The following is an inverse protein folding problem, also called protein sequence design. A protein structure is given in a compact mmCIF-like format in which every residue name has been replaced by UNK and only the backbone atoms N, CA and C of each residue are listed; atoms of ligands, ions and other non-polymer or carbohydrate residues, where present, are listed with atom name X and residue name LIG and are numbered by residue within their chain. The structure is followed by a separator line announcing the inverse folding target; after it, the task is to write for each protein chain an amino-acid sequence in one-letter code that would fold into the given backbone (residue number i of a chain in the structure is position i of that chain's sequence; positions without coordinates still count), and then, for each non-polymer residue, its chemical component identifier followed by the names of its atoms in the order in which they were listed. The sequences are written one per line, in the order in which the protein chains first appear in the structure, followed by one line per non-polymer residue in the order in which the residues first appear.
data_IF_409679216071
#
_entry.id   IF_409679216071
#
_cell.length_a   1.000
_cell.length_b   1.000
_cell.length_c   1.000
_cell.angle_alpha   90.00
_cell.angle_beta   90.00
_cell.angle_gamma   90.00
#
_symmetry.space_group_name_H-M   'P 1'
#
loop_
_entity.id
_entity.type
_entity.pdbx_description
1 polymer ?
#
# COMPACT_ATOMS: atom_id res chain seq x y z
N UNK A 1 1.39 28.98 -2.25
CA UNK A 1 1.03 28.05 -3.39
C UNK A 1 0.02 27.60 -3.51
N UNK A 2 -1.18 27.19 -4.62
CA UNK A 2 -2.41 26.68 -5.16
C UNK A 2 -2.05 25.65 -4.78
N UNK A 3 -3.26 24.62 -3.65
CA UNK A 3 -2.84 23.22 -3.60
C UNK A 3 -4.15 22.70 -4.43
N UNK A 4 -3.01 21.37 -4.58
CA UNK A 4 -2.29 20.88 -5.93
C UNK A 4 -4.11 19.96 -5.77
N UNK A 5 -4.93 19.71 -7.30
CA UNK A 5 -6.47 18.90 -7.23
C UNK A 5 -5.51 17.54 -7.45
N UNK A 6 -6.23 16.49 -7.05
CA UNK A 6 -6.27 15.24 -6.84
C UNK A 6 -7.43 14.76 -7.03
N UNK A 7 -7.31 13.90 -8.16
CA UNK A 7 -8.44 12.83 -8.72
C UNK A 7 -8.23 11.46 -8.63
N UNK A 8 -9.05 10.70 -7.93
CA UNK A 8 -8.88 9.01 -8.18
C UNK A 8 -9.89 8.60 -9.30
N UNK A 9 -9.28 7.70 -10.03
CA UNK A 9 -9.90 7.03 -10.74
C UNK A 9 -9.90 5.40 -9.93
N UNK A 10 -11.61 5.02 -9.52
CA UNK A 10 -11.73 4.54 -8.71
C UNK A 10 -12.27 4.60 -6.90
N UNK A 11 -12.94 4.76 -6.76
CA UNK A 11 -13.76 5.05 -5.17
C UNK A 11 -13.58 3.42 -3.96
N UNK A 12 -12.37 2.26 -4.84
CA UNK A 12 -11.96 1.28 -3.77
C UNK A 12 -11.81 1.76 -1.84
N UNK A 13 -11.48 0.92 -1.30
CA UNK A 13 -11.14 0.96 -0.21
C UNK A 13 -9.95 1.70 0.28
N UNK A 14 -8.79 1.51 -0.66
CA UNK A 14 -7.93 2.27 -0.93
C UNK A 14 -7.59 3.49 -0.97
N UNK A 15 -8.61 3.85 -2.02
CA UNK A 15 -8.71 4.98 -2.42
C UNK A 15 -9.37 5.86 -1.35
N UNK A 16 -10.70 5.43 -0.81
CA UNK A 16 -11.04 6.38 0.55
C UNK A 16 -9.82 6.19 1.65
N UNK A 17 -9.00 5.34 2.05
CA UNK A 17 -8.06 5.75 2.84
C UNK A 17 -7.37 6.74 2.69
N UNK A 18 -6.53 6.70 1.30
CA UNK A 18 -5.92 7.91 1.01
C UNK A 18 -6.91 9.17 0.85
N UNK A 19 -7.45 9.16 0.95
CA UNK A 19 -8.84 10.49 0.70
C UNK A 19 -8.51 10.83 2.31
N UNK A 20 -9.24 10.18 2.78
CA UNK A 20 -9.27 10.49 4.39
C UNK A 20 -8.18 11.04 4.75
N UNK A 21 -7.31 10.04 4.88
CA UNK A 21 -5.84 10.99 5.09
C UNK A 21 -4.78 11.77 4.88
N UNK A 22 -5.68 12.03 3.22
CA UNK A 22 -5.63 14.05 2.59
C UNK A 22 -6.16 14.66 3.92
N UNK A 23 -7.23 14.28 3.49
CA UNK A 23 -8.19 15.69 4.93
C UNK A 23 -7.90 15.53 6.29
N UNK A 24 -7.69 14.54 6.90
CA UNK A 24 -6.79 14.63 8.18
C UNK A 24 -5.71 15.27 8.46
N UNK A 25 -4.84 15.36 7.35
CA UNK A 25 -3.74 15.81 7.35
C UNK A 25 -3.65 17.42 6.94
N UNK A 26 -4.67 17.63 6.79
CA UNK A 26 -5.58 19.38 6.58
C UNK A 26 -5.62 19.33 4.61
N UNK A 27 -5.69 18.26 3.65
CA UNK A 27 -5.88 18.69 2.18
C UNK A 27 -7.27 19.13 2.19
N UNK A 28 -7.68 19.80 1.59
CA UNK A 28 -9.28 20.35 1.23
C UNK A 28 -9.63 19.59 0.50
N UNK A 29 -10.72 18.88 1.01
CA UNK A 29 -11.70 18.12 0.54
C UNK A 29 -12.36 18.92 -1.06
N UNK A 30 -12.13 19.83 -1.03
CA UNK A 30 -13.21 20.73 -2.28
C UNK A 30 -11.36 20.44 -3.46
N UNK A 31 -10.41 20.10 -3.36
CA UNK A 31 -9.39 19.46 -3.88
C UNK A 31 -9.28 18.60 -4.54
N UNK A 32 -10.54 17.19 -3.92
CA UNK A 32 -10.33 16.09 -3.94
C UNK A 32 -11.31 15.62 -4.96
N UNK A 33 -11.35 14.46 -6.17
CA UNK A 33 -12.25 14.37 -7.07
C UNK A 33 -12.24 12.84 -6.95
N UNK A 34 -13.21 12.44 -6.98
CA UNK A 34 -13.14 10.73 -7.31
C UNK A 34 -14.71 10.43 -8.87
N UNK A 35 -13.85 9.57 -9.58
CA UNK A 35 -14.48 8.62 -10.68
C UNK A 35 -14.41 7.20 -10.07
N UNK A 36 -16.08 6.55 -10.30
CA UNK A 36 -16.01 5.35 -10.10
C UNK A 36 -17.34 4.99 -10.61
N UNK A 37 -17.67 3.50 -11.52
CA UNK A 37 -18.66 3.09 -12.07
C UNK A 37 -19.81 2.99 -11.27
N UNK A 38 -19.28 2.76 -9.90
CA UNK A 38 -20.51 2.92 -9.11
C UNK A 38 -21.02 3.64 -8.08
N UNK A 39 -22.13 4.43 -8.28
CA UNK A 39 -22.85 5.81 -8.43
C UNK A 39 -23.18 5.82 -6.91
N UNK A 40 -23.41 4.58 -6.44
CA UNK A 40 -23.54 5.10 -4.90
C UNK A 40 -22.86 5.05 -3.77
N UNK A 41 -21.45 4.19 -4.38
CA UNK A 41 -20.61 4.63 -3.56
C UNK A 41 -19.60 5.72 -4.32
N UNK A 42 -19.98 6.77 -4.90
CA UNK A 42 -19.56 8.08 -5.42
C UNK A 42 -20.88 8.72 -4.32
N UNK A 43 -21.87 8.48 -4.17
CA UNK A 43 -22.80 8.95 -3.58
C UNK A 43 -22.44 8.79 -1.59
N UNK A 44 -21.87 8.49 -1.08
CA UNK A 44 -21.38 7.72 -0.14
C UNK A 44 -20.22 8.81 0.15
N UNK A 45 -19.29 8.87 -0.79
CA UNK A 45 -17.98 9.25 -0.35
C UNK A 45 -18.20 10.85 -0.73
N UNK A 46 -19.10 11.47 -1.49
CA UNK A 46 -19.36 12.96 -1.68
C UNK A 46 -20.09 13.26 -0.33
N UNK A 47 -21.23 12.49 0.39
CA UNK A 47 -21.59 12.56 1.44
C UNK A 47 -20.65 12.80 2.75
N UNK A 48 -19.86 11.96 3.07
CA UNK A 48 -19.15 11.41 3.91
C UNK A 48 -18.10 12.16 4.34
N UNK A 49 -17.18 12.82 3.08
CA UNK A 49 -15.85 13.14 2.97
C UNK A 49 -16.40 14.73 1.90
N UNK A 50 -17.05 15.16 1.75
CA UNK A 50 -17.48 16.42 1.30
C UNK A 50 -16.32 16.81 -0.10
N UNK A 51 -16.24 15.34 -0.76
CA UNK A 51 -14.87 15.35 -2.31
C UNK A 51 -15.93 15.82 -3.13
N UNK A 52 -15.45 16.42 -3.99
CA UNK A 52 -15.93 16.20 -5.54
C UNK A 52 -16.22 14.87 -6.22
N UNK A 53 -17.05 14.73 -6.91
CA UNK A 53 -17.24 13.48 -7.83
C UNK A 53 -17.57 14.16 -9.16
N UNK A 54 -16.41 13.01 -10.06
CA UNK A 54 -17.13 13.04 -11.82
C UNK A 54 -17.58 11.56 -12.38
N UNK A 55 -18.23 12.32 -13.33
CA UNK A 55 -19.32 10.85 -13.98
C UNK A 55 -18.87 10.40 -15.00
N UNK A 56 -17.71 11.10 -15.06
CA UNK A 56 -16.50 9.99 -16.44
C UNK A 56 -14.68 10.34 -15.86
N UNK A 57 -13.96 9.52 -15.98
CA UNK A 57 -12.47 9.97 -15.90
C UNK A 57 -12.37 10.78 -16.79
N UNK A 58 -12.96 11.01 -18.25
CA UNK A 58 -12.11 12.01 -18.92
C UNK A 58 -12.53 13.58 -18.14
N UNK A 59 -13.40 13.41 -17.80
CA UNK A 59 -13.89 15.12 -16.87
C UNK A 59 -12.98 15.29 -15.95
N UNK A 60 -12.72 14.04 -15.01
CA UNK A 60 -11.85 14.14 -14.02
C UNK A 60 -10.57 14.16 -13.96
N UNK A 61 -10.02 13.44 -15.39
CA UNK A 61 -8.48 13.86 -15.81
C UNK A 61 -8.28 15.79 -16.20
N UNK A 62 -9.38 16.37 -16.58
CA UNK A 62 -9.34 17.54 -17.32
C UNK A 62 -9.06 18.75 -16.15
N UNK A 63 -9.52 18.16 -14.43
CA UNK A 63 -10.11 19.01 -13.99
C UNK A 63 -8.59 19.32 -12.62
N UNK A 64 -8.13 17.96 -13.05
CA UNK A 64 -6.42 17.79 -11.59
C UNK A 64 -5.48 17.82 -12.32
N UNK A 65 -4.95 18.01 -11.16
CA UNK A 65 -2.86 17.90 -11.32
C UNK A 65 -2.12 16.43 -11.11
N UNK A 66 -2.77 15.78 -10.66
CA UNK A 66 -2.86 14.27 -9.98
C UNK A 66 -3.72 13.46 -10.08
N UNK A 67 -3.39 12.15 -11.14
CA UNK A 67 -4.51 10.74 -11.38
C UNK A 67 -4.05 9.70 -10.53
N UNK A 68 -4.51 9.50 -9.50
CA UNK A 68 -4.56 8.09 -8.59
C UNK A 68 -5.29 7.36 -9.16
N UNK A 69 -4.74 6.24 -9.97
CA UNK A 69 -5.18 4.68 -10.33
C UNK A 69 -5.52 3.95 -9.39
N UNK A 70 -6.56 3.43 -8.83
CA UNK A 70 -6.91 3.47 -8.06
C UNK A 70 -7.90 2.17 -8.06
N UNK A 71 -7.77 1.38 -9.33
CA UNK A 71 -9.27 0.37 -9.86
C UNK A 71 -8.36 -0.52 -9.96
N UNK A 72 -9.11 -1.93 -9.64
CA UNK A 72 -8.40 -2.94 -9.69
C UNK A 72 -7.04 -3.70 -10.74
N UNK A 73 -5.69 -4.24 -11.20
CA UNK A 73 -4.85 -4.18 -11.76
C UNK A 73 -5.75 -4.29 -13.28
N UNK A 74 -6.04 -5.48 -13.27
CA UNK A 74 -7.33 -6.14 -14.32
C UNK A 74 -7.89 -4.84 -15.50
N UNK A 75 -7.77 -4.20 -14.84
CA UNK A 75 -9.05 -2.72 -15.14
C UNK A 75 -8.11 -1.79 -15.78
N UNK A 76 -6.56 -1.33 -14.98
CA UNK A 76 -6.02 -0.62 -15.66
C UNK A 76 -5.67 -0.17 -16.82
N UNK A 77 -5.25 -0.91 -17.75
CA UNK A 77 -5.34 -1.15 -19.54
C UNK A 77 -6.55 -0.18 -20.31
N UNK A 78 -7.81 -1.12 -19.87
CA UNK A 78 -8.91 -0.56 -20.40
C UNK A 78 -9.09 1.12 -19.71
N UNK A 79 -9.06 1.71 -18.64
CA UNK A 79 -9.23 2.63 -18.11
C UNK A 79 -8.33 3.81 -18.42
N UNK A 80 -7.14 3.29 -18.81
CA UNK A 80 -6.09 4.08 -19.68
C UNK A 80 -6.63 4.28 -20.96
N UNK A 81 -6.82 3.37 -21.84
CA UNK A 81 -6.91 3.35 -23.60
C UNK A 81 -8.35 3.97 -23.62
N UNK A 82 -9.01 3.62 -23.21
CA UNK A 82 -11.02 4.67 -22.64
C UNK A 82 -10.43 6.21 -22.56
N UNK A 83 -9.55 6.62 -21.82
CA UNK A 83 -9.02 7.99 -21.42
C UNK A 83 -8.22 8.77 -22.19
N UNK A 84 -7.80 7.86 -23.09
CA UNK A 84 -6.03 8.86 -23.69
C UNK A 84 -6.59 9.93 -24.39
N UNK A 85 -7.29 10.00 -24.95
CA UNK A 85 -7.47 11.47 -25.57
C UNK A 85 -7.77 12.92 -24.56
N UNK A 86 -7.68 12.24 -23.25
CA UNK A 86 -7.71 13.31 -21.72
C UNK A 86 -6.65 13.18 -21.29
N UNK A 87 -5.76 12.13 -20.82
CA UNK A 87 -4.38 12.09 -21.25
C UNK A 87 -3.27 12.73 -21.55
N UNK A 88 -3.37 13.01 -23.01
CA UNK A 88 -2.62 13.60 -23.85
C UNK A 88 -2.99 14.89 -24.10
N UNK A 89 -4.14 15.56 -23.54
CA UNK A 89 -4.40 17.11 -23.20
C UNK A 89 -3.88 17.60 -22.00
N UNK A 90 -4.28 16.96 -21.11
CA UNK A 90 -4.12 17.25 -19.72
C UNK A 90 -2.24 17.11 -19.09
N UNK A 91 -1.57 17.89 -18.65
CA UNK A 91 -0.26 17.92 -18.08
C UNK A 91 -0.28 16.79 -16.66
N UNK A 92 -0.70 15.70 -16.62
CA UNK A 92 -1.02 15.63 -14.86
C UNK A 92 0.09 14.47 -14.76
N UNK A 93 0.22 14.34 -13.84
CA UNK A 93 1.29 12.94 -12.87
C UNK A 93 0.28 12.08 -12.65
N UNK A 94 0.66 11.29 -14.02
CA UNK A 94 -0.10 9.87 -12.79
C UNK A 94 0.74 9.25 -11.70
N UNK A 95 -0.10 8.48 -10.55
CA UNK A 95 0.59 7.91 -9.56
C UNK A 95 -0.53 6.28 -9.64
N UNK A 96 -0.12 5.26 -9.59
CA UNK A 96 -0.60 3.66 -9.86
C UNK A 96 -0.49 3.36 -8.51
N UNK A 97 -1.55 2.92 -7.93
CA UNK A 97 -1.29 1.92 -6.63
C UNK A 97 -1.94 0.17 -6.79
N UNK A 98 -1.70 0.08 -8.58
CA UNK A 98 -1.78 -1.23 -8.64
C UNK A 98 -0.51 -2.15 -8.35
N UNK A 99 -1.24 -3.12 -7.89
CA UNK A 99 -0.40 -3.98 -7.93
C UNK A 99 0.33 -5.13 -9.27
N UNK A 100 1.51 -5.29 -9.75
CA UNK A 100 1.76 -6.31 -10.77
C UNK A 100 1.69 -5.55 -12.02
N UNK A 101 1.68 -4.08 -12.14
CA UNK A 101 1.70 -3.29 -13.51
C UNK A 101 2.50 -1.98 -13.78
N UNK A 102 3.80 -2.97 -14.12
CA UNK A 102 4.95 -2.12 -14.48
C UNK A 102 4.89 -0.89 -15.04
N UNK A 103 6.03 0.20 -14.89
CA UNK A 103 6.03 1.83 -15.33
C UNK A 103 6.22 1.58 -17.12
N UNK A 104 7.11 0.47 -17.71
CA UNK A 104 6.80 0.28 -19.28
C UNK A 104 5.56 -0.29 -19.50
N UNK A 105 4.59 -0.91 -18.88
CA UNK A 105 3.05 -1.34 -19.45
C UNK A 105 2.66 0.05 -19.05
N UNK A 106 2.47 0.39 -18.50
CA UNK A 106 1.66 1.92 -18.20
C UNK A 106 2.05 3.18 -19.07
N UNK A 107 3.19 3.55 -19.37
CA UNK A 107 4.33 4.27 -20.50
C UNK A 107 3.57 3.62 -21.79
N UNK A 108 3.53 2.38 -21.98
CA UNK A 108 3.01 1.70 -23.43
C UNK A 108 1.64 2.21 -23.66
N UNK A 109 0.88 2.32 -22.73
CA UNK A 109 -0.54 2.69 -23.12
C UNK A 109 -0.93 3.90 -22.66
N UNK A 110 -0.37 4.82 -22.22
CA UNK A 110 -0.39 6.60 -22.15
C UNK A 110 0.66 7.59 -22.84
N UNK A 111 1.60 6.89 -23.16
CA UNK A 111 2.50 7.81 -24.11
C UNK A 111 4.01 7.16 -23.22
N UNK A 112 5.26 7.19 -23.51
CA UNK A 112 6.58 7.78 -23.03
C UNK A 112 6.69 8.54 -22.53
N UNK A 113 6.57 9.89 -22.69
CA UNK A 113 6.76 11.49 -21.96
C UNK A 113 5.93 11.71 -20.52
N UNK A 114 5.08 10.79 -20.40
CA UNK A 114 3.95 11.02 -19.24
C UNK A 114 4.91 10.73 -17.57
N UNK A 115 4.71 11.65 -16.84
CA UNK A 115 5.04 11.94 -15.29
C UNK A 115 4.42 10.48 -14.89
N UNK A 116 4.92 9.13 -14.14
CA UNK A 116 4.76 8.19 -13.95
C UNK A 116 5.09 7.60 -12.89
N UNK A 117 4.50 7.80 -11.04
CA UNK A 117 5.07 7.45 -10.13
C UNK A 117 4.13 6.16 -9.70
N UNK A 118 4.92 4.67 -9.49
CA UNK A 118 4.43 3.69 -8.98
C UNK A 118 4.24 3.80 -7.51
N UNK A 119 3.29 3.35 -6.75
CA UNK A 119 3.27 3.11 -5.45
C UNK A 119 2.88 1.68 -5.15
N UNK A 120 3.16 1.16 -4.23
CA UNK A 120 3.26 -0.33 -3.60
C UNK A 120 2.42 -0.37 -1.80
N UNK A 121 1.28 0.60 -1.91
CA UNK A 121 0.89 0.40 -0.49
C UNK A 121 0.54 -0.79 -0.14
N UNK A 122 0.16 -1.29 1.35
CA UNK A 122 -0.42 -1.70 1.94
C UNK A 122 -1.71 -1.94 2.30
N UNK A 123 -2.50 -2.97 3.39
CA UNK A 123 -3.65 -2.88 3.78
C UNK A 123 -3.81 -1.95 5.37
N UNK A 124 -2.59 -1.78 5.98
CA UNK A 124 -2.34 -1.17 7.37
C UNK A 124 -2.79 0.59 6.77
N UNK A 125 -2.73 0.86 5.43
CA UNK A 125 -3.17 2.49 5.14
C UNK A 125 -4.51 2.68 5.65
N UNK A 126 -5.20 1.59 5.93
CA UNK A 126 -6.83 1.74 6.08
C UNK A 126 -7.00 2.15 7.68
N UNK A 127 -6.07 2.35 8.28
CA UNK A 127 -5.89 2.68 9.69
C UNK A 127 -4.56 3.38 10.13
N UNK A 128 -4.41 4.16 9.02
CA UNK A 128 -3.00 5.10 8.72
C UNK A 128 -1.63 4.18 9.33
N UNK A 129 -1.21 3.31 9.27
CA UNK A 129 -0.17 2.55 9.61
C UNK A 129 0.77 2.59 8.45
N UNK A 130 -0.01 2.31 6.89
CA UNK A 130 0.49 1.68 5.98
C UNK A 130 2.04 2.31 5.53
N UNK A 131 2.18 1.18 4.71
CA UNK A 131 4.17 1.18 4.40
C UNK A 131 4.12 1.09 2.90
N UNK A 132 4.49 2.09 2.14
CA UNK A 132 4.31 2.48 0.92
C UNK A 132 5.77 2.45 0.38
N UNK A 133 6.16 1.62 -0.85
CA UNK A 133 7.14 1.57 -1.77
C UNK A 133 6.95 2.53 -2.60
N UNK A 134 7.52 3.22 -3.21
CA UNK A 134 7.28 4.43 -4.05
C UNK A 134 8.49 4.57 -5.22
N UNK A 135 8.51 4.64 -6.72
CA UNK A 135 9.55 4.50 -7.89
C UNK A 135 8.78 5.20 -9.01
N UNK A 136 9.52 6.54 -9.24
CA UNK A 136 9.26 7.52 -10.24
C UNK A 136 10.13 7.15 -11.52
N UNK A 137 9.60 7.45 -12.74
CA UNK A 137 9.94 7.53 -13.98
C UNK A 137 11.01 8.77 -14.39
N UNK A 138 11.92 8.78 -15.27
CA UNK A 138 12.29 10.12 -15.19
C UNK A 138 12.29 10.76 -15.48
N UNK A 139 10.70 11.22 -15.96
CA UNK A 139 9.65 12.41 -16.65
C UNK A 139 8.78 13.39 -15.21
N UNK A 140 9.68 12.57 -13.71
CA UNK A 140 8.35 13.20 -12.90
C UNK A 140 9.19 14.33 -12.06
N UNK A 141 9.09 15.72 -12.04
CA UNK A 141 9.71 16.36 -11.30
C UNK A 141 10.13 16.32 -9.98
N UNK A 142 11.28 17.17 -9.24
CA UNK A 142 10.88 16.97 -8.11
C UNK A 142 9.51 17.51 -7.38
N UNK A 143 8.92 18.49 -7.66
CA UNK A 143 7.33 19.31 -7.38
C UNK A 143 6.56 17.63 -7.44
N UNK A 144 6.25 16.84 -8.37
CA UNK A 144 5.15 15.78 -8.54
C UNK A 144 6.26 14.70 -7.93
N UNK A 145 7.32 14.55 -7.59
CA UNK A 145 7.99 13.44 -6.90
C UNK A 145 7.41 14.14 -5.01
N UNK A 146 7.65 15.06 -4.43
CA UNK A 146 6.99 15.42 -3.35
C UNK A 146 5.93 15.24 -3.30
N UNK A 147 4.53 15.24 -4.15
CA UNK A 147 3.17 15.66 -4.75
C UNK A 147 2.96 14.05 -3.93
N UNK A 148 4.15 13.07 -4.64
CA UNK A 148 3.29 11.56 -5.08
C UNK A 148 3.36 11.04 -3.32
N UNK A 149 4.87 11.61 -2.92
CA UNK A 149 5.20 11.23 -1.18
C UNK A 149 3.84 11.82 -0.34
N UNK A 150 3.66 13.20 -0.76
CA UNK A 150 2.92 13.48 0.39
C UNK A 150 1.33 12.86 0.63
N UNK A 151 1.03 12.56 -1.28
CA UNK A 151 -0.31 11.40 -0.90
C UNK A 151 -0.28 10.53 -0.48
N UNK A 152 1.16 9.44 -0.54
CA UNK A 152 1.09 8.31 0.48
C UNK A 152 1.71 8.29 1.67
N UNK A 153 2.24 9.50 2.37
CA UNK A 153 2.36 9.62 3.24
C UNK A 153 1.35 10.16 4.76
N UNK A 154 0.11 10.25 3.94
CA UNK A 154 -1.44 10.41 4.34
C UNK A 154 -1.81 9.12 4.84
N UNK A 155 -1.36 8.32 4.98
CA UNK A 155 -1.76 7.32 5.28
C UNK A 155 -0.39 6.28 5.86
N UNK A 156 0.28 6.77 6.09
CA UNK A 156 1.52 5.97 7.17
C UNK A 156 3.12 6.18 6.17
N UNK A 157 3.83 5.46 6.25
CA UNK A 157 4.87 5.68 6.11
C UNK A 157 5.24 5.33 4.22
N UNK A 158 6.04 6.47 3.18
CA UNK A 158 6.43 6.10 2.13
C UNK A 158 7.66 5.90 1.90
N UNK A 159 8.51 5.18 0.99
CA UNK A 159 9.88 4.67 0.70
C UNK A 159 10.40 4.82 -0.30
N UNK A 160 11.03 5.74 -0.99
CA UNK A 160 11.58 5.23 -2.07
C UNK A 160 12.85 4.39 -2.61
N UNK A 161 12.26 3.81 -3.55
CA UNK A 161 13.49 3.01 -4.38
C UNK A 161 13.95 3.04 -5.46
N UNK A 162 15.53 3.20 -5.38
CA UNK A 162 16.50 3.65 -6.45
C UNK A 162 15.87 2.77 -8.31
N UNK A 163 15.53 1.03 -8.06
CA UNK A 163 14.90 0.46 -9.22
C UNK A 163 13.51 0.09 -8.94
N UNK A 164 13.00 0.65 -10.19
CA UNK A 164 11.31 -0.08 -10.12
C UNK A 164 11.25 -1.37 -9.51
N UNK A 165 12.34 -2.47 -9.94
CA UNK A 165 12.16 -4.03 -9.58
C UNK A 165 12.42 -3.61 -8.00
N UNK A 166 12.73 -3.24 -7.25
CA UNK A 166 12.61 -3.47 -5.69
C UNK A 166 11.41 -3.40 -5.37
N UNK A 167 9.84 -2.65 -6.26
CA UNK A 167 8.76 -2.66 -5.79
C UNK A 167 8.47 -4.51 -5.44
N UNK A 168 8.73 -5.17 -6.45
CA UNK A 168 8.46 -6.21 -6.43
C UNK A 168 9.24 -7.13 -4.90
N UNK A 169 9.98 -6.40 -4.62
CA UNK A 169 10.48 -7.16 -2.95
C UNK A 169 9.51 -6.22 -2.25
N UNK A 170 9.22 -5.27 -2.39
CA UNK A 170 8.45 -3.94 -1.48
C UNK A 170 7.34 -4.93 -1.28
N UNK A 171 6.51 -5.36 -2.39
CA UNK A 171 5.34 -6.28 -2.57
C UNK A 171 5.27 -7.41 -1.59
N UNK A 172 6.52 -8.16 -1.59
CA UNK A 172 7.26 -9.27 -0.83
C UNK A 172 7.14 -9.06 0.73
N UNK A 173 7.46 -7.94 0.99
CA UNK A 173 7.86 -7.27 2.44
C UNK A 173 6.70 -6.49 3.19
N UNK A 174 6.29 -5.99 3.00
CA UNK A 174 5.45 -4.92 3.10
C UNK A 174 3.66 -5.04 2.67
N UNK A 175 3.50 -5.35 1.39
CA UNK A 175 2.33 -5.45 0.61
C UNK A 175 1.67 -6.79 0.92
N UNK A 176 2.71 -8.12 0.88
CA UNK A 176 2.54 -9.32 1.86
C UNK A 176 1.84 -9.32 3.24
N UNK A 177 2.53 -8.84 3.55
CA UNK A 177 2.96 -8.63 4.76
C UNK A 177 2.33 -8.70 6.32
N UNK A 178 1.53 -8.10 5.60
CA UNK A 178 0.20 -8.11 6.86
C UNK A 178 -0.50 -9.12 7.18
N UNK A 179 -0.55 -9.97 6.09
CA UNK A 179 -1.05 -11.80 5.72
C UNK A 179 -0.24 -12.46 6.43
N UNK A 180 1.28 -12.29 6.97
CA UNK A 180 1.85 -12.77 7.87
C UNK A 180 2.05 -12.92 9.06
N UNK A 181 1.64 -11.46 9.49
CA UNK A 181 1.56 -11.40 10.96
C UNK A 181 0.08 -11.91 11.21
N UNK A 182 -1.19 -11.77 10.19
CA UNK A 182 -2.19 -12.41 10.60
C UNK A 182 -2.36 -14.14 10.80
N UNK A 183 -1.64 -14.58 9.75
CA UNK A 183 -1.30 -15.97 9.98
C UNK A 183 -0.95 -16.31 11.34
N UNK A 184 0.22 -15.67 12.05
CA UNK A 184 0.92 -15.69 12.96
C UNK A 184 0.06 -15.85 14.27
N UNK A 185 -0.55 -14.47 14.39
CA UNK A 185 -1.42 -14.05 15.02
C UNK A 185 -2.61 -15.28 15.31
N UNK A 186 -3.25 -16.29 14.32
CA UNK A 186 -4.14 -17.08 14.35
C UNK A 186 -3.71 -18.32 14.80
N UNK A 187 -2.26 -18.61 14.63
CA UNK A 187 -1.81 -19.38 14.97
C UNK A 187 -1.56 -19.57 16.31
N UNK A 188 -1.05 -18.36 16.99
CA UNK A 188 -1.01 -18.22 18.59
C UNK A 188 -2.55 -18.12 19.02
N UNK A 189 -3.78 -18.07 18.43
CA UNK A 189 -4.66 -18.11 19.39
C UNK A 189 -4.99 -19.51 19.01
N UNK A 190 -5.04 -20.30 18.18
CA UNK A 190 -5.16 -21.69 18.17
C UNK A 190 -4.52 -21.95 19.55
N UNK A 191 -3.16 -21.78 19.71
CA UNK A 191 -2.12 -22.86 20.48
C UNK A 191 -2.69 -22.29 22.05
N UNK A 192 -3.10 -20.83 21.62
CA UNK A 192 -3.63 -19.93 23.23
C UNK A 192 -4.91 -20.99 24.13
N UNK A 193 -5.85 -20.75 23.06
CA UNK A 193 -6.88 -21.55 23.18
C UNK A 193 -6.63 -23.10 24.28
N UNK A 194 -5.91 -23.82 23.43
CA UNK A 194 -5.25 -25.48 23.75
C UNK A 194 -4.99 -24.96 25.38
N UNK A 195 -3.95 -24.11 25.43
CA UNK A 195 -3.47 -23.95 26.64
C UNK A 195 -4.50 -23.41 27.72
N UNK A 196 -5.32 -22.94 27.47
CA UNK A 196 -6.68 -22.80 28.69
C UNK A 196 -7.19 -21.32 28.45
N UNK A 197 -7.07 -20.44 27.43
CA UNK A 197 -7.13 -19.00 27.70
C UNK A 197 -8.69 -19.27 26.63
N UNK A 198 -9.71 -17.67 27.24
CA UNK A 198 -10.81 -17.58 26.55
C UNK A 198 -10.60 -17.36 24.98
N UNK A 199 -11.31 -17.20 24.03
CA UNK A 199 -11.34 -16.97 22.99
C UNK A 199 -10.36 -15.07 22.57
N UNK A 200 -11.52 -14.26 23.60
CA UNK A 200 -11.06 -13.23 23.88
C UNK A 200 -10.30 -12.80 24.01
N UNK A 201 -9.74 -13.33 25.65
CA UNK A 201 -8.46 -13.35 26.07
C UNK A 201 -7.42 -13.82 25.43
N UNK A 202 -7.31 -14.46 24.61
CA UNK A 202 -6.04 -14.90 24.15
C UNK A 202 -5.67 -13.79 22.85
N UNK A 203 -7.14 -13.41 21.63
CA UNK A 203 -7.20 -12.51 21.16
C UNK A 203 -6.36 -11.12 21.73
N UNK A 204 -7.23 -10.55 22.63
CA UNK A 204 -7.00 -9.15 22.99
C UNK A 204 -4.96 -8.67 23.23
N UNK A 205 -4.61 -10.09 24.01
CA UNK A 205 -3.16 -10.24 24.37
C UNK A 205 -2.56 -10.64 23.24
N UNK A 206 -2.83 -11.01 22.21
CA UNK A 206 -2.26 -11.95 20.85
C UNK A 206 -1.85 -10.29 20.24
N UNK A 207 -3.02 -9.56 19.92
CA UNK A 207 -2.86 -8.04 19.04
C UNK A 207 -2.16 -6.98 19.73
N UNK A 208 -2.81 -7.30 21.66
CA UNK A 208 -1.86 -6.27 21.86
C UNK A 208 -0.21 -6.39 22.10
N UNK A 209 0.42 -7.66 21.90
CA UNK A 209 1.99 -8.11 22.08
C UNK A 209 2.03 -7.55 20.83
N UNK A 210 1.62 -8.08 19.96
CA UNK A 210 1.81 -7.34 18.28
C UNK A 210 2.10 -6.11 17.88
N UNK A 211 1.52 -5.16 18.51
CA UNK A 211 1.21 -4.01 18.65
C UNK A 211 2.39 -3.04 19.44
N UNK A 212 2.94 -3.80 20.48
CA UNK A 212 3.78 -3.67 21.41
C UNK A 212 5.22 -3.50 21.01
N UNK A 213 5.36 -4.98 20.62
CA UNK A 213 6.76 -5.27 20.13
C UNK A 213 6.72 -4.50 18.84
N UNK A 214 6.25 -4.45 17.80
CA UNK A 214 6.36 -3.24 16.43
C UNK A 214 6.68 -2.00 17.46
N UNK A 215 5.70 -1.44 17.89
CA UNK A 215 6.03 0.16 18.56
C UNK A 215 7.56 -0.21 18.96
N UNK A 216 8.11 -0.97 19.79
CA UNK A 216 9.22 -1.03 20.53
C UNK A 216 10.55 -0.95 19.33
N UNK A 217 9.89 -2.05 18.20
CA UNK A 217 11.18 -1.79 17.04
C UNK A 217 11.25 -0.52 16.56
N UNK A 218 10.18 -0.07 16.14
CA UNK A 218 10.06 1.04 15.85
C UNK A 218 10.71 2.66 16.31
N UNK A 219 10.38 2.60 17.55
CA UNK A 219 10.96 3.62 18.74
C UNK A 219 12.62 3.40 18.98
N UNK A 220 13.13 2.34 18.71
CA UNK A 220 14.50 2.00 19.24
C UNK A 220 15.20 1.91 18.20
N UNK A 221 16.60 2.16 18.61
CA UNK A 221 18.05 2.42 17.72
C UNK A 221 18.33 0.61 17.21
N UNK A 222 18.13 -0.39 18.38
CA UNK A 222 18.52 -1.33 18.14
C UNK A 222 17.58 -2.70 17.17
N UNK A 223 18.34 -3.57 16.37
CA UNK A 223 17.84 -4.26 15.34
C UNK A 223 16.75 -5.31 16.24
N UNK A 224 15.62 -5.56 15.32
CA UNK A 224 14.96 -6.94 16.08
C UNK A 224 15.51 -7.63 16.63
N UNK A 225 16.90 -8.43 16.01
CA UNK A 225 18.20 -9.30 16.79
C UNK A 225 17.82 -9.17 18.37
N UNK A 226 18.26 -7.92 18.18
CA UNK A 226 19.11 -7.37 19.90
C UNK A 226 18.01 -7.31 20.43
N UNK A 227 16.67 -7.09 20.48
CA UNK A 227 15.42 -6.65 21.39
C UNK A 227 15.13 -8.05 21.41
N UNK A 228 15.29 -9.11 20.39
CA UNK A 228 14.38 -10.24 20.59
C UNK A 228 15.52 -11.20 22.06
N UNK A 229 16.47 -10.70 21.77
CA UNK A 229 18.20 -11.14 22.54
C UNK A 229 17.71 -10.74 24.32
N UNK A 230 17.22 -9.72 24.35
CA UNK A 230 17.02 -8.67 25.98
C UNK A 230 15.90 -9.26 26.21
N UNK A 231 14.46 -9.41 25.50
CA UNK A 231 13.33 -9.99 26.37
C UNK A 231 13.70 -12.01 26.12
N UNK A 232 14.51 -12.35 25.91
CA UNK A 232 14.99 -13.85 25.97
C UNK A 232 15.93 -14.32 27.27
N UNK A 233 15.74 -14.14 28.58
CA UNK A 233 16.29 -15.23 29.52
C UNK A 233 16.64 -16.37 29.23
N UNK A 234 18.01 -16.30 29.99
CA UNK A 234 18.79 -17.75 29.77
C UNK A 234 17.92 -18.62 30.94
N UNK A 235 17.31 -20.11 30.31
CA UNK A 235 16.51 -20.76 31.16
C UNK A 235 15.00 -20.73 30.77
N UNK A 236 14.68 -19.51 30.24
CA UNK A 236 13.34 -18.68 30.36
C UNK A 236 12.06 -19.52 29.56
N UNK A 237 11.24 -19.13 29.43
CA UNK A 237 10.45 -19.62 28.50
C UNK A 237 9.96 -19.01 27.67
N UNK A 238 10.72 -17.93 27.01
CA UNK A 238 10.93 -17.05 25.88
C UNK A 238 12.02 -18.17 25.09
N UNK A 239 12.93 -18.35 26.04
CA UNK A 239 14.06 -18.97 25.29
C UNK A 239 13.92 -20.46 24.54
N UNK A 240 13.01 -21.13 25.46
CA UNK A 240 12.45 -22.94 24.87
C UNK A 240 11.04 -22.48 23.56
N UNK A 241 10.87 -21.17 24.23
CA UNK A 241 9.95 -20.97 22.69
C UNK A 241 10.60 -20.59 21.28
N UNK A 242 11.61 -19.74 21.53
CA UNK A 242 12.40 -19.05 19.96
C UNK A 242 13.52 -20.69 19.71
N UNK A 243 14.11 -21.61 20.70
CA UNK A 243 14.70 -22.71 20.31
C UNK A 243 13.86 -23.44 19.30
N UNK A 244 12.35 -23.84 19.91
CA UNK A 244 11.74 -24.66 18.77
C UNK A 244 11.38 -23.84 17.81
N UNK A 245 10.79 -22.76 17.41
CA UNK A 245 11.02 -21.79 15.89
C UNK A 245 11.92 -22.18 15.05
N UNK A 246 12.98 -22.28 16.25
CA UNK A 246 14.54 -22.22 15.05
C UNK A 246 14.69 -23.71 14.60
N UNK A 247 14.87 -25.01 15.36
CA UNK A 247 14.48 -26.08 15.39
C UNK A 247 13.12 -26.19 14.20
N UNK A 248 12.22 -26.05 14.03
CA UNK A 248 11.07 -25.61 12.98
C UNK A 248 11.71 -25.11 11.83
N UNK A 249 13.09 -24.32 11.79
CA UNK A 249 13.32 -23.95 10.42
C UNK A 249 12.63 -22.54 10.24
N UNK A 250 12.25 -22.03 11.07
CA UNK A 250 11.39 -20.68 11.11
C UNK A 250 12.08 -19.62 10.18
N UNK A 251 13.41 -19.03 10.11
CA UNK A 251 14.30 -18.19 9.02
C UNK A 251 14.46 -18.95 7.91
N UNK A 252 14.14 -20.21 7.47
CA UNK A 252 14.33 -20.58 6.54
C UNK A 252 12.95 -20.88 5.51
N UNK A 253 11.67 -20.93 6.40
CA UNK A 253 10.19 -20.77 5.64
C UNK A 253 10.04 -19.79 5.60
N UNK A 254 10.59 -18.43 6.32
CA UNK A 254 10.45 -17.21 6.19
C UNK A 254 11.09 -16.72 4.49
N UNK A 255 12.31 -16.97 4.79
CA UNK A 255 12.53 -16.71 3.62
C UNK A 255 12.33 -17.24 1.80
N UNK A 256 12.21 -18.61 2.11
CA UNK A 256 11.32 -19.02 0.76
C UNK A 256 9.56 -18.54 0.83
N UNK A 257 9.07 -17.74 1.77
CA UNK A 257 7.55 -17.26 1.51
C UNK A 257 8.02 -16.01 0.92
N UNK A 258 8.55 -15.19 1.43
CA UNK A 258 8.92 -14.10 1.18
C UNK A 258 9.79 -14.02 -1.15
N UNK A 259 10.36 -15.32 -0.88
CA UNK A 259 11.05 -15.11 -2.19
C UNK A 259 10.16 -16.13 -3.11
N UNK A 260 8.91 -16.53 -2.61
CA UNK A 260 7.63 -17.01 -3.39
C UNK A 260 6.63 -15.69 -4.05
N UNK A 261 6.77 -14.82 -2.62
CA UNK A 261 5.59 -13.54 -3.07
C UNK A 261 6.06 -12.74 -4.08
N UNK A 262 7.38 -12.41 -4.22
CA UNK A 262 8.32 -11.74 -5.24
C UNK A 262 8.26 -12.19 -6.19
N UNK A 263 8.46 -13.47 -6.56
CA UNK A 263 8.62 -14.20 -7.75
C UNK A 263 6.69 -13.84 -8.58
N UNK A 264 6.24 -14.18 -7.43
CA UNK A 264 4.53 -14.10 -8.10
C UNK A 264 4.35 -12.55 -8.48
N UNK A 265 4.59 -11.29 -7.91
CA UNK A 265 4.94 -10.26 -8.57
C UNK A 265 5.64 -10.01 -9.28
N UNK A 266 6.44 -10.59 -9.90
CA UNK A 266 7.35 -10.40 -10.99
C UNK A 266 6.51 -11.25 -12.32
N UNK A 267 5.73 -12.56 -12.12
CA UNK A 267 5.09 -12.91 -12.85
C UNK A 267 3.75 -12.47 -13.63
N UNK A 268 2.84 -11.94 -12.15
CA UNK A 268 2.05 -10.89 -12.26
C UNK A 268 2.29 -10.01 -12.92
N UNK A 269 3.35 -8.89 -12.79
CA UNK A 269 3.73 -8.13 -13.82
C UNK A 269 4.13 -8.54 -15.50
N UNK A 270 4.24 -9.42 -15.80
CA UNK A 270 3.67 -10.08 -17.03
C UNK A 270 2.70 -10.57 -17.62
N UNK A 271 1.96 -10.95 -16.77
CA UNK A 271 0.48 -11.21 -16.91
C UNK A 271 -0.65 -9.92 -17.53
N UNK A 272 -0.35 -9.55 -16.83
CA UNK A 272 -1.27 -8.29 -16.60
C UNK A 272 -0.94 -6.80 -17.74
N UNK A 273 0.66 -6.96 -17.60
CA UNK A 273 1.58 -6.35 -18.42
C UNK A 273 1.47 -6.18 -20.20
N UNK A 274 1.55 -7.72 -20.19
CA UNK A 274 1.22 -8.00 -21.75
C UNK A 274 0.43 -7.30 -23.02
N UNK A 275 -0.55 -6.29 -22.14
CA UNK A 275 -1.87 -6.01 -23.00
C UNK A 275 -1.45 -5.02 -24.06
#
# INVERSE_FOLDING_TARGET
MKTKKIGFIGGGNMANSLISGLIASGHSAQQIWVADLDQEKLSSLATSMHINTSATNDALIAEVDVVVLAVKPQAIAAVIKSSIGSFNKANVLLVSIAAGINQASLSKWLGADKAIVRCMPNTPALVQTGATGLHANKNVTEEQHDLAENIMRSVGISVWVENESELDAVTAVSGSGPAYFFLLMEAMEKSALELGLSRHTAQLLIEQTALGAARIALESTESPEELRHRVTSPGGTTEQAIITFERGGFTELVRNALQAANDRSISLSKELGAE
#
